data_IF_371042798219
#
_entry.id   IF_371042798219
#
_cell.length_a   1.000
_cell.length_b   1.000
_cell.length_c   1.000
_cell.angle_alpha   90.00
_cell.angle_beta   90.00
_cell.angle_gamma   90.00
#
_symmetry.space_group_name_H-M   'P 1'
#
loop_
_entity.id
_entity.type
_entity.pdbx_description
1 polymer ?
#
# COMPACT_ATOMS: atom_id res chain seq x y z
N UNK A 1 -24.72 2.28 -37.64
CA UNK A 1 -25.00 1.33 -35.61
C UNK A 1 -24.20 0.54 -35.61
N UNK A 2 -23.40 1.97 -34.46
CA UNK A 2 -22.36 1.48 -33.28
C UNK A 2 -22.50 1.76 -32.05
N UNK A 3 -23.84 3.22 -32.17
CA UNK A 3 -23.65 3.57 -30.61
C UNK A 3 -25.03 2.92 -29.40
N UNK A 4 -24.97 1.41 -29.92
CA UNK A 4 -26.21 1.28 -28.94
C UNK A 4 -25.88 0.32 -27.97
N UNK A 5 -24.50 -0.23 -28.78
CA UNK A 5 -23.37 -1.81 -27.93
C UNK A 5 -22.63 -0.79 -26.75
N UNK A 6 -22.69 0.52 -26.76
CA UNK A 6 -21.88 0.62 -25.66
C UNK A 6 -22.70 1.22 -24.48
N UNK A 7 -23.82 1.48 -24.65
CA UNK A 7 -25.16 1.37 -23.48
C UNK A 7 -24.68 0.16 -22.41
N UNK A 8 -25.76 -0.47 -23.38
CA UNK A 8 -25.35 -2.34 -22.95
C UNK A 8 -24.27 -2.82 -22.48
N UNK A 9 -23.07 -2.45 -22.84
CA UNK A 9 -21.42 -2.33 -21.79
C UNK A 9 -21.41 -2.06 -20.73
N UNK A 10 -21.87 -0.57 -20.42
CA UNK A 10 -21.50 0.06 -19.65
C UNK A 10 -22.71 -0.40 -18.53
N UNK A 11 -24.04 -0.74 -18.51
CA UNK A 11 -25.14 -1.17 -17.75
C UNK A 11 -24.29 -2.59 -17.32
N UNK A 12 -24.09 -3.41 -18.25
CA UNK A 12 -23.39 -5.08 -17.76
C UNK A 12 -22.26 -4.80 -16.83
N UNK A 13 -21.37 -3.34 -17.14
CA UNK A 13 -20.33 -3.30 -16.49
C UNK A 13 -20.76 -2.96 -14.47
N UNK A 14 -21.65 -2.03 -15.21
CA UNK A 14 -22.44 -1.52 -13.45
C UNK A 14 -23.32 -2.59 -12.73
N UNK A 15 -23.56 -3.48 -13.55
CA UNK A 15 -24.55 -4.43 -12.63
C UNK A 15 -23.51 -5.46 -11.89
N UNK A 16 -22.08 -5.58 -12.30
CA UNK A 16 -21.02 -6.53 -11.98
C UNK A 16 -20.24 -6.15 -10.88
N UNK A 17 -20.27 -4.79 -10.60
CA UNK A 17 -19.44 -4.20 -9.98
C UNK A 17 -20.55 -4.28 -8.78
N UNK A 18 -21.76 -3.70 -8.67
CA UNK A 18 -22.55 -3.94 -8.14
C UNK A 18 -23.17 -5.16 -7.12
N UNK A 19 -22.81 -6.23 -8.30
CA UNK A 19 -22.87 -7.78 -7.42
C UNK A 19 -21.44 -8.54 -6.59
N UNK A 20 -20.50 -7.66 -7.40
CA UNK A 20 -19.30 -7.70 -6.08
C UNK A 20 -19.02 -7.09 -5.00
N UNK A 21 -19.39 -6.00 -5.23
CA UNK A 21 -19.57 -5.33 -3.78
C UNK A 21 -20.86 -6.00 -2.68
N UNK A 22 -21.99 -6.48 -3.16
CA UNK A 22 -23.05 -7.23 -2.91
C UNK A 22 -22.54 -8.17 -1.95
N UNK A 23 -21.73 -9.23 -2.39
CA UNK A 23 -20.88 -10.10 -1.94
C UNK A 23 -20.06 -10.15 -1.09
N UNK A 24 -19.08 -9.07 -1.40
CA UNK A 24 -18.26 -8.94 -0.31
C UNK A 24 -18.60 -8.12 0.90
N UNK A 25 -20.08 -7.41 0.76
CA UNK A 25 -20.47 -7.06 2.13
C UNK A 25 -21.14 -7.91 3.07
N UNK A 26 -21.52 -9.53 1.85
CA UNK A 26 -22.21 -10.72 2.94
C UNK A 26 -20.94 -11.50 3.69
N UNK A 27 -19.82 -11.53 3.29
CA UNK A 27 -19.11 -12.33 3.44
C UNK A 27 -18.37 -11.79 4.95
N UNK A 28 -18.48 -10.40 5.16
CA UNK A 28 -17.90 -9.32 5.99
C UNK A 28 -18.85 -10.06 7.30
N UNK A 29 -20.21 -10.13 7.14
CA UNK A 29 -20.90 -10.30 8.38
C UNK A 29 -21.09 -11.95 8.68
N UNK A 30 -20.60 -12.34 8.01
CA UNK A 30 -20.30 -13.91 8.19
C UNK A 30 -19.15 -14.28 9.07
N UNK A 31 -18.25 -13.25 9.07
CA UNK A 31 -16.84 -13.62 10.40
C UNK A 31 -17.19 -12.51 11.33
N UNK A 32 -18.33 -11.67 11.42
CA UNK A 32 -18.40 -11.00 12.92
C UNK A 32 -19.25 -12.15 13.52
N UNK A 33 -19.82 -13.21 13.46
CA UNK A 33 -20.58 -14.16 14.70
C UNK A 33 -19.83 -14.93 14.71
N UNK A 34 -18.95 -15.29 14.21
CA UNK A 34 -18.21 -16.70 15.18
C UNK A 34 -16.62 -15.54 15.70
N UNK A 35 -16.47 -14.66 15.77
CA UNK A 35 -15.70 -13.93 16.74
C UNK A 35 -15.83 -13.76 17.85
N UNK A 36 -17.18 -13.92 18.73
CA UNK A 36 -18.00 -13.57 19.46
C UNK A 36 -17.87 -14.86 20.39
N UNK A 37 -17.83 -15.78 20.19
CA UNK A 37 -18.27 -17.44 20.49
C UNK A 37 -16.71 -17.77 21.08
N UNK A 38 -15.45 -17.59 20.54
CA UNK A 38 -14.21 -18.23 20.60
C UNK A 38 -13.57 -17.46 22.48
N UNK A 39 -14.12 -16.03 22.18
CA UNK A 39 -13.09 -15.17 23.00
C UNK A 39 -13.40 -15.67 24.75
N UNK A 40 -14.80 -16.28 24.47
CA UNK A 40 -15.47 -16.49 26.30
C UNK A 40 -14.95 -18.01 27.12
N UNK A 41 -13.69 -18.59 26.45
CA UNK A 41 -13.59 -20.45 27.17
C UNK A 41 -11.95 -19.93 27.79
N UNK A 42 -11.30 -19.35 27.49
CA UNK A 42 -9.62 -19.71 27.52
C UNK A 42 -9.28 -18.68 28.42
N UNK A 43 -9.85 -18.68 29.72
CA UNK A 43 -9.20 -17.93 30.84
C UNK A 43 -9.59 -18.91 32.40
N UNK A 44 -9.52 -20.12 32.06
CA UNK A 44 -8.82 -20.90 33.28
C UNK A 44 -8.02 -22.52 32.68
N UNK A 45 -6.88 -22.96 33.36
CA UNK A 45 -6.44 -23.80 33.30
C UNK A 45 -4.61 -23.66 32.85
N UNK A 46 -3.64 -23.94 33.74
CA UNK A 46 -2.28 -24.21 33.56
C UNK A 46 -2.38 -25.41 33.87
N UNK A 47 -1.01 -26.07 32.82
CA UNK A 47 -0.03 -27.16 33.11
C UNK A 47 -0.50 -27.94 32.28
N UNK A 48 0.99 -28.95 31.52
CA UNK A 48 1.52 -29.87 31.57
C UNK A 48 1.46 -30.08 29.92
N UNK A 49 2.41 -30.50 29.09
CA UNK A 49 3.45 -31.36 28.73
C UNK A 49 2.64 -31.89 27.25
N UNK A 50 3.92 -31.82 26.19
CA UNK A 50 4.16 -32.87 25.20
C UNK A 50 3.66 -32.85 24.17
N UNK A 51 4.78 -32.61 23.11
CA UNK A 51 5.00 -33.34 21.67
C UNK A 51 3.87 -33.67 20.54
N UNK A 52 4.75 -33.42 19.45
CA UNK A 52 4.96 -33.70 18.30
C UNK A 52 3.82 -33.55 17.23
N UNK A 53 4.17 -32.95 16.30
CA UNK A 53 3.51 -33.14 14.68
C UNK A 53 2.52 -32.12 14.38
N UNK A 54 1.76 -31.83 12.98
CA UNK A 54 2.68 -31.22 11.69
C UNK A 54 2.10 -30.55 11.22
N UNK A 55 2.44 -29.79 10.57
CA UNK A 55 2.50 -29.04 8.86
C UNK A 55 1.16 -28.89 8.23
N UNK A 56 0.57 -27.90 8.06
CA UNK A 56 0.75 -26.65 7.51
C UNK A 56 0.06 -25.88 6.44
N UNK A 57 0.03 -24.50 7.47
CA UNK A 57 -0.64 -23.21 6.25
C UNK A 57 -0.10 -22.13 6.65
N UNK A 58 1.32 -21.97 5.70
CA UNK A 58 1.61 -20.66 5.23
C UNK A 58 1.20 -19.53 6.07
N UNK A 59 2.30 -19.46 7.19
CA UNK A 59 3.04 -17.87 7.28
C UNK A 59 3.72 -17.41 5.99
N UNK A 60 3.12 -16.62 5.25
CA UNK A 60 3.49 -15.29 4.31
C UNK A 60 4.52 -14.68 5.01
N UNK A 61 6.10 -15.34 4.22
CA UNK A 61 7.36 -14.80 4.42
C UNK A 61 7.28 -13.01 4.30
N UNK A 62 6.88 -12.66 5.21
CA UNK A 62 7.19 -11.04 4.63
C UNK A 62 8.87 -11.14 5.19
N UNK A 63 9.32 -11.06 3.92
CA UNK A 63 10.58 -10.89 3.66
C UNK A 63 11.48 -10.28 4.47
N UNK A 64 12.74 -11.21 5.22
CA UNK A 64 13.23 -10.40 6.18
C UNK A 64 14.17 -9.67 5.47
N UNK A 65 14.07 -8.32 5.35
CA UNK A 65 14.58 -7.13 4.98
C UNK A 65 15.79 -7.20 6.51
N UNK A 66 17.13 -6.64 6.02
CA UNK A 66 17.85 -6.03 7.25
C UNK A 66 17.76 -4.04 7.30
N UNK A 67 18.22 -3.82 8.68
CA UNK A 67 17.66 -2.54 8.44
C UNK A 67 18.24 -1.49 7.40
N UNK A 68 18.02 -0.60 6.90
CA UNK A 68 18.44 0.00 6.25
C UNK A 68 19.71 1.07 7.11
N UNK A 69 20.77 1.49 6.17
CA UNK A 69 22.09 2.32 6.99
C UNK A 69 21.60 3.42 7.15
N UNK A 70 21.80 4.07 7.62
CA UNK A 70 21.86 5.49 7.61
C UNK A 70 21.61 6.87 6.84
N UNK A 71 22.86 6.28 5.57
CA UNK A 71 22.67 7.28 4.51
C UNK A 71 21.48 6.78 3.60
N UNK A 72 20.95 5.32 3.63
CA UNK A 72 19.82 5.37 3.00
C UNK A 72 18.68 5.67 3.19
N UNK A 73 18.71 6.02 4.45
CA UNK A 73 17.46 6.69 5.64
C UNK A 73 16.92 8.01 4.87
N UNK A 74 18.56 8.65 5.41
CA UNK A 74 18.91 10.33 4.72
C UNK A 74 18.21 10.17 3.45
N UNK A 75 18.29 9.56 2.52
CA UNK A 75 18.50 9.65 1.26
C UNK A 75 16.98 9.51 0.82
N UNK A 76 16.28 8.35 1.38
CA UNK A 76 14.93 7.93 1.09
C UNK A 76 13.45 9.21 1.53
N UNK A 77 14.45 10.06 3.16
CA UNK A 77 13.72 10.16 3.58
C UNK A 77 13.89 12.43 2.60
N UNK A 78 14.66 12.10 2.56
CA UNK A 78 14.95 13.59 1.39
C UNK A 78 14.03 13.10 0.09
N UNK A 79 14.13 12.24 -0.67
CA UNK A 79 13.25 12.11 -1.75
C UNK A 79 11.97 12.48 -1.55
N UNK A 80 11.50 11.29 -0.47
CA UNK A 80 9.86 11.95 0.20
C UNK A 80 9.93 13.17 0.33
N UNK A 81 10.30 13.87 1.20
CA UNK A 81 10.29 15.51 1.52
C UNK A 81 9.90 16.23 0.06
N UNK A 82 10.98 15.80 -0.78
CA UNK A 82 11.44 16.64 -2.22
C UNK A 82 9.77 16.23 -3.18
N UNK A 83 9.26 14.88 -3.24
CA UNK A 83 8.27 15.05 -3.56
C UNK A 83 7.08 15.43 -2.62
N UNK A 84 6.97 15.30 -1.80
CA UNK A 84 5.58 16.38 -1.09
C UNK A 84 5.80 17.83 -1.17
N UNK A 85 6.83 17.92 -1.46
CA UNK A 85 7.23 19.86 -1.84
C UNK A 85 6.67 20.21 -3.02
N UNK A 86 7.17 19.36 -3.85
CA UNK A 86 6.79 19.59 -5.69
C UNK A 86 5.11 19.17 -5.35
N UNK A 87 4.68 17.70 -4.95
CA UNK A 87 2.98 18.41 -5.16
C UNK A 87 2.71 19.09 -4.28
N UNK A 88 2.92 19.72 -3.38
CA UNK A 88 2.30 20.97 -2.42
C UNK A 88 2.60 22.34 -3.12
N UNK A 89 3.79 22.62 -4.31
CA UNK A 89 3.80 23.62 -4.87
C UNK A 89 3.19 22.95 -6.44
N UNK A 90 2.55 22.03 -6.59
CA UNK A 90 2.29 21.86 -8.39
C UNK A 90 2.97 21.78 -8.89
N UNK A 91 4.38 21.79 -8.93
CA UNK A 91 5.37 20.98 -9.59
C UNK A 91 5.23 19.35 -9.84
N UNK A 92 4.39 19.24 -10.69
CA UNK A 92 4.29 17.88 -11.13
C UNK A 92 5.15 17.12 -12.28
N UNK A 93 5.89 18.06 -12.50
CA UNK A 93 6.98 17.50 -13.66
C UNK A 93 8.40 17.26 -12.66
N UNK A 94 8.66 17.82 -11.25
CA UNK A 94 9.45 17.59 -10.47
C UNK A 94 9.10 16.29 -9.47
N UNK A 95 7.74 16.14 -9.25
CA UNK A 95 7.16 15.26 -8.46
C UNK A 95 7.39 13.65 -9.44
N UNK A 96 7.22 13.96 -10.67
CA UNK A 96 7.40 12.69 -12.08
C UNK A 96 8.84 12.93 -11.85
N UNK A 97 9.26 13.20 -11.73
CA UNK A 97 11.01 13.06 -12.06
C UNK A 97 11.73 12.31 -10.46
N UNK A 98 11.00 12.50 -9.66
CA UNK A 98 11.44 11.53 -8.18
C UNK A 98 10.96 10.30 -8.48
N UNK A 99 9.69 9.97 -9.52
CA UNK A 99 9.21 8.84 -9.14
C UNK A 99 10.08 7.83 -10.41
N UNK A 100 10.24 6.73 -10.08
CA UNK A 100 10.76 5.16 -10.71
C UNK A 100 10.72 4.94 -11.94
N UNK A 101 11.29 4.42 -12.89
CA UNK A 101 10.50 4.33 -14.17
C UNK A 101 9.54 2.82 -14.41
N UNK A 102 9.69 2.26 -13.54
CA UNK A 102 8.95 0.81 -12.46
C UNK A 102 7.38 2.03 -12.73
N UNK A 103 7.39 2.67 -11.57
CA UNK A 103 6.14 3.33 -11.33
C UNK A 103 5.34 4.19 -12.40
N UNK A 104 6.52 5.29 -13.38
CA UNK A 104 5.83 5.52 -14.22
C UNK A 104 5.42 4.46 -15.63
N UNK A 105 5.70 3.11 -15.27
CA UNK A 105 5.29 2.49 -16.30
C UNK A 105 3.49 2.61 -16.27
N UNK A 106 3.23 2.81 -15.12
CA UNK A 106 2.03 2.80 -15.01
C UNK A 106 1.17 3.68 -15.66
N UNK A 107 1.23 4.66 -16.09
CA UNK A 107 0.26 6.12 -16.65
C UNK A 107 1.65 6.42 -17.23
N UNK A 108 0.87 7.79 -17.33
CA UNK A 108 1.72 9.11 -17.89
C UNK A 108 1.79 10.38 -17.01
N UNK A 109 2.29 11.23 -17.52
CA UNK A 109 2.20 12.41 -16.72
C UNK A 109 0.82 13.35 -16.44
N UNK A 110 -0.15 12.67 -17.18
CA UNK A 110 -0.90 13.51 -17.30
C UNK A 110 -2.03 12.98 -16.03
N UNK A 111 -2.11 11.01 -16.25
CA UNK A 111 -3.06 10.73 -15.57
C UNK A 111 -1.99 11.11 -13.92
N UNK A 112 -1.02 10.70 -14.18
CA UNK A 112 -0.53 11.09 -12.61
C UNK A 112 -1.10 12.26 -12.02
N UNK A 113 -0.89 13.21 -13.00
CA UNK A 113 -1.09 14.89 -12.65
C UNK A 113 -2.86 15.10 -11.90
N UNK A 114 -3.93 14.19 -12.75
CA UNK A 114 -5.09 13.94 -12.53
C UNK A 114 -5.25 12.96 -11.07
N UNK A 115 -4.42 11.98 -11.10
CA UNK A 115 -4.53 11.72 -9.37
C UNK A 115 -3.87 12.45 -8.44
N UNK A 116 -3.20 12.70 -8.55
CA UNK A 116 -2.02 13.68 -7.65
C UNK A 116 -3.04 14.98 -7.31
N UNK A 117 -4.37 15.74 -8.08
CA UNK A 117 -4.85 16.71 -7.81
C UNK A 117 -5.92 16.07 -7.46
N UNK A 118 -6.53 14.74 -7.53
CA UNK A 118 -7.86 14.29 -6.56
C UNK A 118 -7.41 13.92 -5.28
N UNK A 119 -6.57 13.21 -5.17
CA UNK A 119 -6.16 12.54 -3.82
C UNK A 119 -4.87 13.46 -2.82
N UNK A 120 -4.26 14.34 -3.75
CA UNK A 120 -3.00 15.13 -3.22
C UNK A 120 -2.83 15.78 -2.34
N UNK A 121 -4.40 15.49 -2.12
CA UNK A 121 -4.53 16.36 -0.49
C UNK A 121 -3.96 15.48 0.91
N UNK A 122 -4.23 14.34 0.42
CA UNK A 122 -4.08 13.21 1.53
C UNK A 122 -2.64 13.13 1.75
N UNK A 123 -2.33 12.93 -0.24
CA UNK A 123 -0.61 12.67 0.16
C UNK A 123 -0.04 13.62 0.84
N UNK A 124 -0.03 15.02 0.63
CA UNK A 124 0.28 16.06 1.59
C UNK A 124 0.22 15.67 2.71
N UNK A 125 -0.08 15.07 3.57
CA UNK A 125 -0.37 15.29 5.29
C UNK A 125 0.32 13.77 5.64
N UNK A 126 0.58 13.22 5.04
CA UNK A 126 1.61 11.90 4.82
C UNK A 126 3.35 12.34 5.57
N UNK A 127 3.46 11.68 7.25
CA UNK A 127 4.49 11.42 7.49
C UNK A 127 5.36 10.44 7.68
N UNK A 128 6.42 10.30 6.67
CA UNK A 128 7.79 8.98 6.77
C UNK A 128 8.10 9.12 8.52
N UNK A 129 8.43 7.73 8.43
CA UNK A 129 9.09 6.72 10.03
C UNK A 129 10.14 6.26 9.14
N UNK A 130 10.95 7.28 9.79
CA UNK A 130 12.08 6.95 8.94
C UNK A 130 13.18 5.58 9.65
N UNK A 131 12.96 5.60 11.42
CA UNK A 131 13.13 4.39 12.29
C UNK A 131 12.68 3.19 11.50
N UNK A 132 11.54 2.57 10.69
CA UNK A 132 11.20 1.45 9.81
C UNK A 132 11.78 1.30 9.09
N UNK A 133 12.75 2.36 8.48
CA UNK A 133 13.31 1.91 6.94
C UNK A 133 13.92 0.24 7.13
N UNK A 134 13.96 -0.81 6.26
CA UNK A 134 14.10 -2.01 6.10
C UNK A 134 14.69 -1.53 4.45
N UNK A 135 16.06 -2.37 4.10
CA UNK A 135 16.48 -3.26 2.60
C UNK A 135 16.03 -4.79 2.54
N UNK A 136 15.09 -4.29 1.62
CA UNK A 136 15.05 -5.75 0.88
C UNK A 136 15.21 -5.60 -0.51
N UNK A 137 16.19 -6.84 -1.15
CA UNK A 137 15.47 -7.15 -2.60
C UNK A 137 16.50 -5.75 -3.23
N UNK A 138 17.60 -4.89 -2.36
CA UNK A 138 17.98 -3.59 -3.42
C UNK A 138 17.34 -2.21 -2.95
N UNK A 139 15.44 -3.00 -3.03
CA UNK A 139 14.69 -1.67 -2.15
C UNK A 139 14.95 -0.78 -0.61
N UNK A 140 14.72 0.48 -0.59
CA UNK A 140 14.31 0.37 0.67
C UNK A 140 12.87 0.84 0.78
N UNK A 141 12.26 -0.27 2.25
CA UNK A 141 10.68 0.23 2.60
C UNK A 141 10.79 0.93 3.73
N UNK A 142 9.82 1.67 3.57
CA UNK A 142 9.45 2.38 5.05
C UNK A 142 8.29 2.91 5.01
N UNK A 143 7.73 3.05 5.88
CA UNK A 143 6.28 3.45 6.62
C UNK A 143 5.95 4.93 6.51
N UNK A 144 4.78 5.01 5.98
CA UNK A 144 4.39 6.47 6.21
C UNK A 144 3.07 6.60 6.68
N UNK A 145 2.92 7.43 7.68
CA UNK A 145 1.78 7.50 8.43
C UNK A 145 0.96 8.94 7.64
N UNK A 146 -0.54 8.31 7.51
CA UNK A 146 -1.06 9.47 7.03
C UNK A 146 -2.45 9.48 8.13
N UNK A 147 -2.89 10.58 8.62
CA UNK A 147 -3.90 11.22 9.35
C UNK A 147 -5.40 10.06 9.32
N UNK A 148 -5.49 10.28 7.95
CA UNK A 148 -6.93 9.69 7.40
C UNK A 148 -6.95 8.31 6.90
N UNK A 149 -5.72 7.95 6.28
CA UNK A 149 -5.72 6.44 5.64
C UNK A 149 -4.75 5.37 6.58
N UNK A 150 -4.59 5.97 7.89
CA UNK A 150 -3.46 5.22 8.70
C UNK A 150 -2.14 4.54 8.27
N UNK A 151 -1.66 3.34 8.51
CA UNK A 151 -0.05 3.37 8.09
C UNK A 151 0.04 2.28 6.43
N UNK A 152 0.93 3.02 5.86
CA UNK A 152 1.51 2.49 4.42
C UNK A 152 2.94 2.52 4.13
N UNK A 153 3.12 0.90 3.35
CA UNK A 153 4.83 1.18 3.20
C UNK A 153 4.78 1.64 1.40
N UNK A 154 6.16 2.63 2.03
CA UNK A 154 6.50 3.29 0.30
C UNK A 154 7.84 2.74 0.49
N UNK A 155 7.91 2.52 -0.60
CA UNK A 155 9.10 1.28 -1.37
C UNK A 155 10.12 2.53 -2.41
N UNK A 156 11.39 2.72 -2.21
CA UNK A 156 12.29 3.34 -3.07
C UNK A 156 13.28 2.52 -3.80
N UNK A 157 13.63 3.23 -4.86
CA UNK A 157 14.86 2.52 -5.48
C UNK A 157 15.96 3.32 -5.98
N UNK A 158 17.26 2.35 -6.26
CA UNK A 158 18.21 3.63 -6.74
C UNK A 158 18.03 2.86 -8.51
N UNK A 159 18.18 4.24 -8.86
CA UNK A 159 18.29 4.10 -10.61
C UNK A 159 19.08 5.18 -10.62
N UNK A 160 20.15 5.17 -11.78
CA UNK A 160 21.15 5.80 -12.13
C UNK A 160 22.23 6.52 -11.16
N UNK A 161 22.12 5.85 -9.96
CA UNK A 161 22.62 6.33 -8.66
C UNK A 161 21.95 7.67 -7.95
N UNK A 162 20.75 7.81 -7.89
CA UNK A 162 19.76 8.45 -7.64
C UNK A 162 18.52 7.82 -6.76
N UNK A 163 18.25 8.18 -5.70
CA UNK A 163 16.84 7.55 -5.18
C UNK A 163 15.51 7.67 -5.65
N UNK A 164 14.47 6.92 -5.92
CA UNK A 164 13.37 7.11 -6.84
C UNK A 164 12.28 6.68 -5.63
N UNK A 165 10.87 7.18 -5.79
CA UNK A 165 9.57 6.69 -5.31
C UNK A 165 9.22 5.12 -6.51
N UNK A 166 9.13 4.19 -5.62
CA UNK A 166 8.87 2.93 -6.59
C UNK A 166 7.39 2.65 -6.36
#
# INVERSE_FOLDING_TARGET
MKKKWIVVVVILICCLVYAIVKLSMSENQNMSENQYAYNQAEKTQSAKQTDAGSTDEAAREEGSGTPATDAQIEAVTKVFNEFLGAVKSKDYEQAWKLMSESSKSQGDLVEFKEAITREGALIMESIIRPESATQIDGRVRVRVMHPSLGEENLSFVQEDGQWKLD
#
